data_IF_598237290213
#
_entry.id   IF_598237290213
#
_cell.length_a   1.000
_cell.length_b   1.000
_cell.length_c   1.000
_cell.angle_alpha   90.00
_cell.angle_beta   90.00
_cell.angle_gamma   90.00
#
_symmetry.space_group_name_H-M   'P 1'
#
loop_
_entity.id
_entity.type
_entity.pdbx_description
1 polymer ?
#
# COMPACT_ATOMS: atom_id res chain seq x y z
N UNK A 1 80.91 43.09 -6.54
CA UNK A 1 80.43 41.80 -5.47
C UNK A 1 79.91 40.90 -6.65
N UNK A 2 81.55 39.93 -7.24
CA UNK A 2 81.20 39.00 -7.86
C UNK A 2 80.52 37.89 -7.35
N UNK A 3 79.22 37.62 -7.79
CA UNK A 3 78.72 36.14 -7.54
C UNK A 3 79.48 34.91 -7.87
N UNK A 4 79.57 34.05 -7.30
CA UNK A 4 80.66 32.83 -7.63
C UNK A 4 80.15 31.99 -8.33
N UNK A 5 80.72 31.35 -9.85
CA UNK A 5 80.12 30.82 -11.31
C UNK A 5 79.39 29.62 -10.98
N UNK A 6 79.60 29.19 -8.98
CA UNK A 6 78.98 28.04 -8.85
C UNK A 6 77.06 28.14 -8.53
N UNK A 7 76.96 29.22 -8.46
CA UNK A 7 75.50 29.85 -8.34
C UNK A 7 75.12 30.06 -9.38
N UNK A 8 75.79 30.86 -10.47
CA UNK A 8 74.97 30.29 -11.53
C UNK A 8 73.95 29.38 -12.25
N UNK A 9 74.75 28.25 -11.76
CA UNK A 9 74.26 26.52 -12.07
C UNK A 9 73.51 26.38 -11.33
N UNK A 10 73.10 26.96 -10.25
CA UNK A 10 72.57 26.15 -9.40
C UNK A 10 70.86 26.98 -9.52
N UNK A 11 70.56 28.40 -9.99
CA UNK A 11 69.50 28.68 -9.96
C UNK A 11 68.83 28.05 -11.44
N UNK A 12 68.92 27.54 -12.55
CA UNK A 12 68.45 26.94 -13.62
C UNK A 12 67.71 25.23 -13.39
N UNK A 13 68.62 24.59 -12.06
CA UNK A 13 68.19 23.49 -11.83
C UNK A 13 67.37 23.64 -10.44
N UNK A 14 67.34 24.34 -9.77
CA UNK A 14 66.00 25.33 -8.82
C UNK A 14 64.87 25.42 -9.39
N UNK A 15 64.83 26.15 -10.63
CA UNK A 15 63.91 26.06 -11.26
C UNK A 15 63.09 25.01 -12.15
N UNK A 16 63.86 23.69 -12.83
CA UNK A 16 63.69 22.53 -13.33
C UNK A 16 63.34 21.86 -11.99
N UNK A 17 63.58 22.03 -10.91
CA UNK A 17 62.84 20.91 -9.85
C UNK A 17 61.73 22.01 -8.93
N UNK A 18 61.82 22.99 -9.15
CA UNK A 18 60.58 24.12 -8.88
C UNK A 18 59.39 23.26 -9.85
N UNK A 19 59.63 23.68 -10.93
CA UNK A 19 58.67 23.55 -12.37
C UNK A 19 58.10 21.39 -12.43
N UNK A 20 59.34 20.63 -11.90
CA UNK A 20 58.90 19.26 -11.74
C UNK A 20 58.25 19.20 -10.38
N UNK A 21 58.26 19.57 -9.26
CA UNK A 21 57.26 19.85 -8.12
C UNK A 21 56.07 19.86 -8.77
N UNK A 22 56.24 21.12 -9.06
CA UNK A 22 54.70 21.68 -9.12
C UNK A 22 54.07 21.35 -10.38
N UNK A 23 54.62 20.56 -11.11
CA UNK A 23 54.27 19.56 -12.25
C UNK A 23 53.72 18.23 -11.46
N UNK A 24 54.40 17.63 -10.79
CA UNK A 24 53.80 16.38 -10.05
C UNK A 24 52.96 16.72 -8.93
N UNK A 25 52.87 18.02 -8.36
CA UNK A 25 51.62 18.56 -8.12
C UNK A 25 50.76 18.18 -8.05
N UNK A 26 50.30 19.07 -9.78
CA UNK A 26 49.23 19.04 -10.39
C UNK A 26 48.75 18.31 -11.26
N UNK A 27 49.84 16.89 -11.35
CA UNK A 27 49.47 15.87 -11.99
C UNK A 27 49.50 14.79 -11.70
N UNK A 28 50.15 14.82 -10.13
CA UNK A 28 50.15 13.70 -8.62
C UNK A 28 49.14 13.92 -7.55
N UNK A 29 48.54 15.10 -7.92
CA UNK A 29 47.12 14.91 -6.85
C UNK A 29 46.46 13.54 -6.76
N UNK A 30 46.25 12.62 -5.78
CA UNK A 30 45.18 11.38 -5.92
C UNK A 30 43.49 12.07 -6.63
N UNK A 31 43.16 11.47 -7.28
CA UNK A 31 41.57 12.00 -8.31
C UNK A 31 40.84 11.32 -7.01
N UNK A 32 40.27 12.65 -6.84
CA UNK A 32 39.46 12.87 -5.24
C UNK A 32 38.49 12.07 -5.46
N UNK A 33 37.77 11.42 -6.44
CA UNK A 33 36.84 10.21 -6.86
C UNK A 33 37.27 8.91 -7.20
N UNK A 34 38.83 8.84 -6.83
CA UNK A 34 39.20 7.11 -7.06
C UNK A 34 38.20 6.42 -6.32
N UNK A 35 37.65 5.04 -6.58
CA UNK A 35 36.73 4.54 -5.71
C UNK A 35 35.81 5.16 -5.28
N UNK A 36 35.16 6.05 -6.47
CA UNK A 36 33.85 6.76 -6.04
C UNK A 36 33.33 6.94 -7.00
N UNK A 37 32.17 6.00 -7.63
CA UNK A 37 31.34 6.05 -9.20
C UNK A 37 30.49 7.36 -9.10
N UNK A 38 30.18 8.09 -10.11
CA UNK A 38 29.08 9.27 -10.23
C UNK A 38 28.51 9.56 -11.10
N UNK A 39 27.24 9.83 -11.08
CA UNK A 39 26.15 9.90 -12.32
C UNK A 39 25.39 10.79 -12.23
N UNK A 40 25.15 11.07 -13.06
CA UNK A 40 23.86 12.27 -13.00
C UNK A 40 21.94 11.84 -13.23
N UNK A 41 21.25 12.24 -12.49
CA UNK A 41 20.24 11.13 -12.83
C UNK A 41 19.02 12.70 -12.04
N UNK A 42 17.91 11.85 -11.62
CA UNK A 42 16.76 12.80 -11.40
C UNK A 42 16.61 12.08 -10.47
N UNK A 43 15.91 13.09 -9.59
CA UNK A 43 14.84 12.97 -8.22
C UNK A 43 13.58 12.06 -8.44
N UNK A 44 13.17 11.19 -8.13
CA UNK A 44 11.80 10.26 -8.31
C UNK A 44 11.11 10.18 -7.25
N UNK A 45 9.88 10.36 -7.15
CA UNK A 45 8.94 9.50 -5.71
C UNK A 45 8.39 8.20 -5.88
N UNK A 46 8.18 7.46 -5.11
CA UNK A 46 7.26 5.92 -5.57
C UNK A 46 6.25 6.70 -5.85
N UNK A 47 5.99 6.56 -7.14
CA UNK A 47 4.14 6.99 -7.48
C UNK A 47 3.25 5.43 -7.08
N UNK A 48 2.20 5.81 -6.77
CA UNK A 48 0.89 4.87 -6.46
C UNK A 48 -0.21 5.41 -7.01
N UNK A 49 -0.51 4.85 -8.10
CA UNK A 49 -2.02 5.27 -8.37
C UNK A 49 -3.22 4.49 -7.48
N UNK A 50 -4.02 5.56 -7.11
CA UNK A 50 -5.05 4.92 -6.29
C UNK A 50 -6.31 4.63 -7.55
N UNK A 51 -7.09 3.59 -7.86
CA UNK A 51 -8.10 3.33 -8.34
C UNK A 51 -9.24 2.50 -7.85
N UNK A 52 -10.43 3.08 -8.04
CA UNK A 52 -11.62 2.49 -7.41
C UNK A 52 -11.50 0.87 -7.94
N UNK A 53 -12.30 0.52 -6.63
CA UNK A 53 -12.90 -1.21 -6.47
C UNK A 53 -13.63 -1.44 -7.84
N UNK A 54 -14.90 -0.41 -7.57
CA UNK A 54 -15.85 -0.91 -8.46
C UNK A 54 -16.40 -0.11 -9.55
N UNK A 55 -16.85 -0.19 -10.34
CA UNK A 55 -17.79 0.91 -11.62
C UNK A 55 -18.04 1.83 -11.42
N UNK A 56 -18.43 3.23 -11.70
CA UNK A 56 -19.35 3.89 -11.49
C UNK A 56 -18.79 5.08 -11.92
N UNK A 57 -19.75 6.37 -12.07
CA UNK A 57 -19.67 7.36 -12.23
C UNK A 57 -18.95 8.39 -11.15
N UNK A 58 -17.92 8.98 -11.41
CA UNK A 58 -17.38 9.82 -10.20
C UNK A 58 -18.23 11.19 -10.09
N UNK A 59 -18.85 11.18 -8.82
CA UNK A 59 -19.76 12.49 -8.46
C UNK A 59 -18.95 13.55 -8.35
N UNK A 60 -18.13 13.57 -7.73
CA UNK A 60 -17.11 14.36 -7.03
C UNK A 60 -15.85 14.17 -6.57
N UNK A 61 -14.46 15.29 -7.40
CA UNK A 61 -12.99 15.05 -6.65
C UNK A 61 -12.97 16.15 -5.27
N UNK A 62 -12.53 15.28 -4.22
CA UNK A 62 -12.67 15.92 -3.25
C UNK A 62 -11.01 16.85 -2.73
N UNK A 63 -10.26 16.35 -3.94
CA UNK A 63 -8.62 17.18 -3.70
C UNK A 63 -7.93 17.83 -4.92
N UNK A 64 -7.36 17.92 -4.75
CA UNK A 64 -7.02 18.95 -5.51
C UNK A 64 -4.97 18.81 -5.79
N UNK A 65 -4.46 18.92 -7.50
CA UNK A 65 -3.31 18.34 -7.33
C UNK A 65 -2.09 19.44 -6.80
N UNK A 66 -1.24 18.57 -6.32
CA UNK A 66 -0.09 19.16 -5.45
C UNK A 66 -0.65 19.09 -3.78
N UNK A 67 -1.97 18.70 -3.29
CA UNK A 67 -2.71 18.67 -2.34
C UNK A 67 -1.89 17.46 -1.29
N UNK A 68 -1.64 18.12 0.03
CA UNK A 68 -0.59 16.83 0.43
C UNK A 68 -2.00 16.29 1.22
N UNK A 69 -2.04 14.59 0.96
CA UNK A 69 -3.49 13.81 1.87
C UNK A 69 -2.94 13.13 2.81
N UNK A 70 -3.61 12.91 4.00
CA UNK A 70 -2.93 11.78 5.07
C UNK A 70 -3.68 10.38 4.51
N UNK A 71 -3.35 9.15 5.24
CA UNK A 71 -3.98 7.96 4.99
C UNK A 71 -5.21 8.00 5.39
N UNK A 72 -6.41 7.33 4.58
CA UNK A 72 -7.84 7.21 4.52
C UNK A 72 -8.79 8.03 3.83
N UNK A 73 -7.69 9.34 4.06
CA UNK A 73 -8.29 10.65 3.36
C UNK A 73 -9.42 10.22 1.62
N UNK A 74 -10.64 10.85 1.91
CA UNK A 74 -11.45 10.07 0.70
C UNK A 74 -10.88 11.23 -0.38
N UNK A 75 -11.00 10.69 -1.45
CA UNK A 75 -9.89 11.40 -2.45
C UNK A 75 -11.25 11.71 -3.99
N UNK A 76 -12.42 11.14 -3.85
CA UNK A 76 -13.38 10.53 -4.80
C UNK A 76 -14.32 10.31 -4.42
N UNK A 77 -15.58 10.82 -4.84
CA UNK A 77 -16.63 9.84 -4.59
C UNK A 77 -17.79 9.42 -5.65
N UNK A 78 -17.51 8.08 -5.89
CA UNK A 78 -18.53 7.64 -6.99
C UNK A 78 -19.69 7.37 -6.92
N UNK A 79 -20.59 7.60 -7.61
CA UNK A 79 -22.29 7.39 -7.75
C UNK A 79 -22.54 5.92 -6.57
N UNK A 80 -23.34 6.38 -5.92
CA UNK A 80 -24.24 5.01 -5.12
C UNK A 80 -25.73 5.24 -5.22
N UNK A 81 -25.96 5.38 -6.36
CA UNK A 81 -27.58 5.51 -6.38
C UNK A 81 -28.41 4.33 -6.35
N UNK A 82 -27.50 3.47 -7.29
CA UNK A 82 -27.79 1.95 -7.47
C UNK A 82 -27.63 1.03 -6.13
N UNK A 83 -26.16 1.38 -5.29
CA UNK A 83 -26.42 0.67 -4.29
C UNK A 83 -27.02 0.81 -3.18
N UNK A 84 -27.51 2.16 -3.33
CA UNK A 84 -28.11 2.95 -2.06
C UNK A 84 -29.55 2.15 -2.21
N UNK A 85 -30.15 2.16 -3.46
CA UNK A 85 -31.02 1.36 -3.76
C UNK A 85 -31.07 0.20 -3.45
N UNK A 86 -30.13 -0.45 -4.18
CA UNK A 86 -30.16 -2.38 -3.50
C UNK A 86 -29.82 -2.19 -1.72
N UNK A 87 -29.53 -1.29 -1.06
CA UNK A 87 -29.35 -1.64 0.20
C UNK A 87 -31.11 -1.55 0.98
N UNK A 88 -31.78 -0.35 0.30
CA UNK A 88 -32.90 -0.05 0.90
C UNK A 88 -33.61 -1.13 0.70
N UNK A 89 -33.72 -2.01 -0.58
CA UNK A 89 -34.49 -3.29 -0.97
C UNK A 89 -34.01 -3.99 -0.05
N UNK A 90 -32.58 -4.33 0.36
CA UNK A 90 -32.39 -5.37 1.32
C UNK A 90 -32.86 -5.29 2.88
N UNK A 91 -32.64 -4.00 3.20
CA UNK A 91 -33.71 -3.34 4.56
C UNK A 91 -35.08 -4.12 4.46
N UNK A 92 -35.78 -3.31 3.54
CA UNK A 92 -37.04 -4.01 3.21
C UNK A 92 -37.18 -5.58 3.56
N UNK A 93 -35.85 -6.41 2.62
CA UNK A 93 -36.30 -7.88 2.61
C UNK A 93 -36.07 -8.52 4.43
N UNK A 94 -35.16 -7.77 4.92
CA UNK A 94 -34.65 -7.80 6.17
C UNK A 94 -36.13 -7.95 6.83
N UNK A 95 -36.74 -6.48 7.32
CA UNK A 95 -38.01 -6.23 7.42
C UNK A 95 -39.20 -7.25 7.68
N UNK A 96 -39.38 -7.95 6.46
CA UNK A 96 -40.10 -8.80 6.31
C UNK A 96 -40.24 -10.12 6.90
N UNK A 97 -38.54 -10.27 6.75
CA UNK A 97 -38.46 -11.58 7.28
C UNK A 97 -38.39 -11.92 9.18
N UNK A 98 -38.11 -10.58 9.51
CA UNK A 98 -38.40 -10.18 10.92
C UNK A 98 -40.17 -10.53 11.31
N UNK A 99 -40.87 -10.09 10.56
CA UNK A 99 -41.97 -10.28 10.73
C UNK A 99 -42.74 -11.92 10.90
N UNK A 100 -41.92 -12.59 9.59
CA UNK A 100 -42.04 -14.13 9.86
C UNK A 100 -41.59 -14.74 10.84
N UNK A 101 -40.64 -14.15 11.59
CA UNK A 101 -39.89 -14.36 12.87
C UNK A 101 -40.94 -14.36 13.57
N UNK A 102 -41.38 -13.21 13.50
CA UNK A 102 -42.86 -13.05 14.75
C UNK A 102 -43.90 -13.89 14.19
N UNK A 103 -44.42 -14.20 12.78
CA UNK A 103 -45.48 -15.14 12.69
C UNK A 103 -44.93 -16.59 13.66
N UNK A 104 -43.34 -16.91 13.38
CA UNK A 104 -43.39 -18.15 13.60
C UNK A 104 -42.99 -18.37 15.01
N UNK A 105 -43.05 -17.49 15.71
CA UNK A 105 -42.85 -17.21 17.25
C UNK A 105 -44.58 -17.08 17.55
N UNK A 106 -45.28 -16.73 17.20
CA UNK A 106 -46.98 -16.72 17.32
C UNK A 106 -46.79 -18.38 17.06
N UNK A 107 -46.84 -18.77 15.95
CA UNK A 107 -47.20 -20.09 16.30
C UNK A 107 -46.11 -21.35 17.21
N UNK A 108 -45.65 -21.28 17.38
CA UNK A 108 -44.89 -21.53 18.61
C UNK A 108 -45.66 -21.68 19.98
N UNK A 109 -45.57 -20.23 20.24
CA UNK A 109 -46.68 -20.08 21.79
C UNK A 109 -48.08 -20.69 21.51
N UNK A 110 -48.71 -20.76 20.15
CA UNK A 110 -49.77 -21.38 20.23
C UNK A 110 -50.05 -23.18 20.16
N UNK A 111 -49.24 -23.66 19.34
CA UNK A 111 -48.26 -24.94 19.46
C UNK A 111 -47.69 -25.48 21.40
N UNK A 112 -47.48 -24.48 22.20
CA UNK A 112 -46.97 -24.38 23.45
C UNK A 112 -48.21 -24.68 24.25
N UNK A 113 -48.93 -23.88 23.68
CA UNK A 113 -50.87 -23.89 24.73
C UNK A 113 -51.57 -24.96 24.40
N UNK A 114 -51.26 -25.71 22.90
CA UNK A 114 -51.96 -27.01 22.98
C UNK A 114 -51.51 -27.93 23.53
N UNK A 115 -50.22 -28.25 23.72
CA UNK A 115 -49.47 -28.90 24.50
C UNK A 115 -49.45 -28.96 26.12
N UNK A 116 -49.41 -27.63 26.48
CA UNK A 116 -50.27 -28.11 27.49
C UNK A 116 -51.40 -28.19 28.50
N UNK A 117 -52.43 -28.21 27.31
CA UNK A 117 -53.66 -28.89 27.17
C UNK A 117 -53.86 -30.12 27.39
N UNK A 118 -52.90 -30.91 26.44
CA UNK A 118 -52.94 -32.10 25.91
C UNK A 118 -51.89 -33.14 27.00
N UNK A 119 -51.25 -32.20 27.90
CA UNK A 119 -50.31 -33.01 29.25
C UNK A 119 -51.27 -33.01 30.32
N UNK A 120 -52.12 -32.30 29.99
CA UNK A 120 -53.25 -31.70 31.85
C UNK A 120 -54.25 -32.96 31.21
N UNK A 121 -54.56 -33.47 30.23
CA UNK A 121 -55.30 -34.22 29.57
C UNK A 121 -54.92 -35.44 29.71
N UNK A 122 -53.50 -35.90 29.54
CA UNK A 122 -53.39 -36.61 29.68
C UNK A 122 -52.66 -37.58 30.89
N UNK A 123 -52.32 -36.05 31.85
CA UNK A 123 -52.33 -36.41 33.31
C UNK A 123 -53.56 -36.80 34.29
N UNK A 124 -54.80 -36.22 33.49
CA UNK A 124 -55.94 -36.53 34.14
C UNK A 124 -56.36 -37.61 33.64
N UNK A 125 -55.88 -38.67 32.46
CA UNK A 125 -56.39 -39.94 32.01
C UNK A 125 -55.01 -40.93 32.67
N UNK A 126 -54.36 -40.38 33.29
CA UNK A 126 -53.34 -41.76 34.05
C UNK A 126 -54.13 -41.46 35.38
N UNK A 127 -54.54 -40.54 36.08
CA UNK A 127 -55.20 -40.56 37.48
C UNK A 127 -56.50 -41.40 36.91
N UNK A 128 -57.26 -40.93 36.17
CA UNK A 128 -58.93 -41.86 35.86
C UNK A 128 -58.41 -43.86 35.69
N UNK A 129 -56.98 -44.02 35.12
CA UNK A 129 -57.00 -45.53 35.11
C UNK A 129 -56.66 -45.87 35.86
N UNK A 130 -55.73 -45.18 36.92
CA UNK A 130 -55.51 -45.76 38.34
C UNK A 130 -56.17 -45.76 38.93
N UNK A 131 -57.27 -45.08 39.07
CA UNK A 131 -58.62 -44.80 39.78
C UNK A 131 -60.15 -46.55 38.94
N UNK A 132 -59.39 -47.12 37.71
CA UNK A 132 -59.67 -48.25 37.02
C UNK A 132 -61.64 -47.28 36.28
N UNK A 133 -61.15 -46.15 35.64
CA UNK A 133 -62.80 -45.40 35.29
C UNK A 133 -62.34 -45.33 33.83
N UNK A 134 -61.39 -45.73 33.49
CA UNK A 134 -61.10 -45.39 31.80
C UNK A 134 -59.97 -46.90 31.52
N UNK A 135 -60.65 -47.25 30.21
CA UNK A 135 -59.38 -48.37 29.46
C UNK A 135 -57.96 -47.92 29.06
N UNK A 136 -57.23 -49.03 29.31
CA UNK A 136 -56.04 -48.60 29.02
C UNK A 136 -56.09 -47.94 27.11
N UNK A 137 -56.61 -48.22 26.40
CA UNK A 137 -56.56 -48.14 25.13
C UNK A 137 -57.17 -46.24 24.80
N UNK A 138 -57.84 -46.09 25.91
CA UNK A 138 -58.42 -44.89 26.19
C UNK A 138 -56.77 -43.80 26.90
N UNK A 139 -56.20 -44.38 27.77
CA UNK A 139 -54.95 -43.83 28.43
C UNK A 139 -53.61 -43.65 27.07
N UNK A 140 -53.85 -44.46 26.46
CA UNK A 140 -52.91 -44.67 24.94
C UNK A 140 -53.32 -43.60 24.29
N UNK A 141 -54.54 -43.18 24.09
CA UNK A 141 -55.03 -42.55 23.29
C UNK A 141 -54.33 -41.31 23.72
N UNK A 142 -54.55 -40.47 24.74
CA UNK A 142 -54.38 -39.15 25.33
C UNK A 142 -52.80 -39.25 25.55
N UNK A 143 -51.65 -40.24 25.68
CA UNK A 143 -50.05 -40.29 25.77
C UNK A 143 -50.07 -39.83 24.14
N UNK A 144 -50.52 -40.97 23.37
CA UNK A 144 -49.89 -40.47 21.89
C UNK A 144 -50.86 -39.35 21.17
N UNK A 145 -51.49 -38.19 21.57
CA UNK A 145 -52.39 -37.12 22.05
C UNK A 145 -50.94 -36.02 21.88
N UNK A 146 -50.36 -36.30 23.28
CA UNK A 146 -49.68 -35.77 24.46
C UNK A 146 -48.39 -35.27 23.16
N UNK A 147 -47.97 -36.56 22.96
CA UNK A 147 -46.77 -36.71 22.36
C UNK A 147 -46.65 -36.37 21.15
N UNK A 148 -47.96 -36.10 20.13
CA UNK A 148 -48.06 -35.76 18.72
C UNK A 148 -48.05 -34.22 18.57
N UNK A 149 -48.65 -33.48 20.22
CA UNK A 149 -48.27 -31.94 20.57
C UNK A 149 -47.14 -31.58 20.91
N UNK A 150 -46.12 -32.67 21.43
CA UNK A 150 -44.89 -32.24 21.70
C UNK A 150 -43.90 -32.60 20.60
N UNK A 151 -44.41 -32.94 19.66
CA UNK A 151 -43.39 -32.68 18.24
C UNK A 151 -44.01 -31.74 17.53
N UNK A 152 -45.32 -31.29 17.73
CA UNK A 152 -45.77 -29.86 16.71
C UNK A 152 -44.95 -28.54 17.45
N UNK A 153 -44.67 -28.62 18.72
CA UNK A 153 -43.80 -28.05 19.28
C UNK A 153 -42.62 -28.21 18.67
N UNK A 154 -42.18 -28.83 18.70
CA UNK A 154 -40.63 -28.93 17.84
C UNK A 154 -40.60 -28.65 16.94
N UNK A 155 -41.54 -28.69 15.68
CA UNK A 155 -41.74 -28.35 14.38
C UNK A 155 -41.98 -27.03 14.28
N UNK A 156 -42.73 -26.71 15.35
CA UNK A 156 -43.01 -25.02 14.95
C UNK A 156 -41.42 -24.31 15.77
N UNK A 157 -40.96 -24.79 16.54
CA UNK A 157 -39.22 -24.24 17.04
C UNK A 157 -38.50 -24.15 15.86
N UNK A 158 -38.39 -25.64 15.16
CA UNK A 158 -37.57 -25.83 14.10
C UNK A 158 -37.61 -24.43 12.78
N UNK A 159 -39.20 -24.53 12.50
CA UNK A 159 -39.56 -23.04 11.15
C UNK A 159 -39.20 -21.61 12.30
N UNK A 160 -39.29 -21.49 13.30
CA UNK A 160 -39.08 -20.30 14.03
C UNK A 160 -37.33 -19.93 14.16
N UNK A 161 -36.48 -21.10 13.66
CA UNK A 161 -34.95 -21.38 14.22
C UNK A 161 -34.77 -21.27 12.40
N UNK A 162 -35.26 -21.80 11.55
CA UNK A 162 -35.15 -21.08 10.02
C UNK A 162 -35.48 -19.82 9.46
N UNK A 163 -36.31 -19.21 10.29
CA UNK A 163 -36.68 -17.71 10.03
C UNK A 163 -36.03 -17.18 10.27
N UNK A 164 -35.31 -17.14 11.83
CA UNK A 164 -34.56 -17.14 12.15
C UNK A 164 -33.21 -16.56 11.69
N UNK A 165 -32.48 -17.76 10.64
CA UNK A 165 -31.64 -17.92 9.90
C UNK A 165 -31.23 -17.10 8.73
N UNK A 166 -32.84 -17.50 8.14
CA UNK A 166 -33.45 -16.14 7.08
C UNK A 166 -32.90 -14.88 7.51
N UNK A 167 -33.16 -14.32 8.42
CA UNK A 167 -32.81 -12.78 9.04
C UNK A 167 -31.05 -12.39 9.21
N UNK A 168 -30.07 -13.32 9.35
CA UNK A 168 -28.92 -13.40 9.29
C UNK A 168 -28.61 -13.71 8.26
N UNK A 169 -29.41 -14.53 7.15
CA UNK A 169 -28.78 -14.16 5.51
C UNK A 169 -28.98 -12.41 5.20
N UNK A 170 -29.91 -11.85 5.29
CA UNK A 170 -30.57 -10.74 5.16
C UNK A 170 -29.39 -9.48 5.72
N UNK A 171 -29.53 -10.11 7.23
CA UNK A 171 -28.04 -9.12 7.75
C UNK A 171 -27.23 -9.05 6.56
N UNK A 172 -26.45 -10.12 6.37
CA UNK A 172 -25.16 -10.37 5.40
C UNK A 172 -24.95 -9.47 4.00
N UNK A 173 -26.30 -9.74 3.43
CA UNK A 173 -26.85 -9.38 2.00
C UNK A 173 -26.61 -7.79 2.63
N UNK A 174 -27.40 -7.51 3.90
CA UNK A 174 -27.01 -5.55 4.09
C UNK A 174 -25.92 -5.25 4.17
N UNK A 175 -24.37 -5.61 5.29
CA UNK A 175 -23.75 -5.81 5.21
C UNK A 175 -22.39 -5.51 4.31
N UNK A 176 -22.88 -6.82 3.01
CA UNK A 176 -21.82 -6.57 1.60
C UNK A 176 -22.25 -4.94 0.59
N UNK A 177 -23.91 -4.68 0.70
CA UNK A 177 -24.00 -3.97 0.07
C UNK A 177 -23.92 -2.40 0.62
N UNK A 178 -23.54 -2.42 1.91
CA UNK A 178 -22.84 -1.60 2.57
C UNK A 178 -21.15 -0.71 2.34
N UNK A 179 -20.78 -2.19 2.23
CA UNK A 179 -19.06 -2.89 1.65
C UNK A 179 -19.01 -1.82 0.78
N UNK A 180 -19.80 -2.35 -0.32
CA UNK A 180 -19.75 -1.47 -1.94
C UNK A 180 -19.88 -0.15 -1.65
N UNK A 181 -21.17 0.65 -0.98
CA UNK A 181 -21.06 2.05 -0.65
C UNK A 181 -19.71 2.83 -0.52
N UNK A 182 -19.46 2.31 1.02
CA UNK A 182 -18.29 2.38 1.66
C UNK A 182 -17.10 2.67 0.65
N UNK A 183 -16.91 1.32 -0.41
CA UNK A 183 -15.41 1.63 -1.48
C UNK A 183 -15.95 2.59 -2.34
N UNK A 184 -17.01 2.51 -2.92
CA UNK A 184 -17.38 4.25 -3.62
C UNK A 184 -16.95 4.60 -3.15
N UNK A 185 -16.48 5.74 -2.24
CA UNK A 185 -15.52 6.61 -1.58
C UNK A 185 -14.21 6.33 -1.43
N UNK A 186 -13.43 6.42 -2.96
CA UNK A 186 -11.80 6.03 -3.34
C UNK A 186 -11.06 6.90 -2.15
N UNK A 187 -10.52 5.98 -1.21
CA UNK A 187 -9.68 6.70 -0.18
C UNK A 187 -8.60 6.77 -0.19
N UNK A 188 -7.18 7.09 0.19
CA UNK A 188 -6.00 7.33 0.27
C UNK A 188 -5.35 6.46 1.02
N UNK A 189 -5.12 5.46 0.14
CA UNK A 189 -4.37 3.73 1.18
C UNK A 189 -3.09 3.68 1.69
N UNK A 190 -2.38 4.98 1.90
CA UNK A 190 -1.01 6.11 1.93
C UNK A 190 -1.01 7.14 2.63
N UNK A 191 -0.28 7.78 3.30
CA UNK A 191 -0.53 9.52 3.34
C UNK A 191 0.77 9.60 1.79
N UNK A 192 0.42 11.00 1.35
CA UNK A 192 1.42 11.67 0.22
C UNK A 192 0.72 12.69 -0.45
N UNK A 193 1.24 13.21 -1.32
CA UNK A 193 0.87 14.10 -2.13
C UNK A 193 0.41 14.21 -3.47
N UNK A 194 -0.95 14.36 -3.44
CA UNK A 194 -1.70 14.33 -5.04
C UNK A 194 -0.73 14.80 -6.52
N UNK A 195 -0.46 14.11 -7.29
CA UNK A 195 0.73 14.39 -8.38
C UNK A 195 -0.33 14.56 -9.32
N UNK A 196 -1.48 13.55 -9.97
CA UNK A 196 -2.24 13.76 -10.81
C UNK A 196 -3.62 13.47 -10.69
N UNK A 197 -4.57 14.18 -10.82
CA UNK A 197 -6.11 14.03 -11.04
C UNK A 197 -6.15 13.23 -12.51
N UNK A 198 -6.38 11.96 -12.08
CA UNK A 198 -6.56 10.99 -13.42
C UNK A 198 -8.51 10.55 -13.75
N UNK A 199 -9.22 11.29 -12.74
CA UNK A 199 -10.42 10.84 -12.92
C UNK A 199 -11.17 12.45 -13.03
N UNK A 200 -12.36 12.77 -13.88
CA UNK A 200 -12.62 14.02 -13.32
C UNK A 200 -14.38 14.26 -13.17
N UNK A 201 -14.94 14.89 -12.30
CA UNK A 201 -16.32 14.52 -12.01
C UNK A 201 -17.57 14.10 -13.29
N UNK A 202 -18.17 13.43 -13.70
CA UNK A 202 -18.76 12.74 -14.77
C UNK A 202 -18.17 11.54 -15.41
N UNK A 203 -17.14 11.63 -15.32
CA UNK A 203 -16.15 10.20 -15.80
C UNK A 203 -16.73 9.18 -14.97
N UNK A 204 -16.99 7.97 -16.21
CA UNK A 204 -17.22 6.70 -15.94
C UNK A 204 -16.10 5.90 -15.90
N UNK A 205 -15.92 5.45 -14.91
CA UNK A 205 -14.70 4.13 -14.72
C UNK A 205 -14.83 2.65 -14.51
N UNK A 206 -14.72 2.23 -15.40
CA UNK A 206 -14.45 0.37 -14.71
C UNK A 206 -14.18 -0.13 -13.45
N UNK A 207 -14.07 -0.67 -13.09
CA UNK A 207 -13.33 -1.59 -11.80
C UNK A 207 -12.02 -1.76 -11.97
N UNK A 208 -10.90 -1.22 -11.27
CA UNK A 208 -9.41 -0.60 -11.74
C UNK A 208 -9.24 0.82 -12.32
N UNK A 209 -10.17 0.96 -12.38
CA UNK A 209 -10.10 2.78 -13.17
C UNK A 209 -9.49 3.68 -12.28
N UNK A 210 -8.23 4.30 -12.25
CA UNK A 210 -7.69 4.95 -11.83
C UNK A 210 -8.17 6.19 -12.07
N UNK A 211 -7.76 6.64 -10.56
CA UNK A 211 -8.90 8.02 -9.81
C UNK A 211 -7.71 8.77 -9.36
N UNK A 212 -6.98 9.16 -8.88
CA UNK A 212 -5.56 9.72 -8.40
C UNK A 212 -4.34 9.26 -8.45
N UNK A 213 -2.99 10.06 -8.78
CA UNK A 213 -1.71 9.43 -8.38
C UNK A 213 -1.39 10.07 -7.14
N UNK A 214 -0.61 9.39 -6.70
CA UNK A 214 -0.50 10.08 -5.16
C UNK A 214 0.96 9.45 -5.21
N UNK A 215 1.90 10.52 -4.99
CA UNK A 215 3.38 10.29 -4.53
C UNK A 215 3.59 10.26 -3.11
N UNK A 216 4.43 8.73 -2.79
CA UNK A 216 4.83 9.08 -1.56
C UNK A 216 6.02 9.73 -1.19
N UNK A 217 6.24 10.97 -0.91
CA UNK A 217 7.01 11.73 -0.25
C UNK A 217 8.39 11.15 0.96
N UNK A 218 8.09 10.08 1.71
CA UNK A 218 9.18 8.97 2.02
C UNK A 218 9.65 8.63 1.50
N UNK A 219 9.40 7.96 0.03
CA UNK A 219 9.89 7.30 -0.72
C UNK A 219 11.00 8.18 -2.09
N UNK A 220 11.93 8.53 -1.71
CA UNK A 220 12.55 9.84 -2.60
C UNK A 220 14.13 8.74 -2.92
N UNK A 221 14.24 8.70 -4.47
CA UNK A 221 15.57 8.21 -4.79
C UNK A 221 15.74 8.95 -6.22
N UNK A 222 17.41 8.40 -6.74
CA UNK A 222 17.96 8.47 -7.32
C UNK A 222 17.69 7.45 -8.33
N UNK A 223 17.59 7.39 -9.79
CA UNK A 223 18.21 6.46 -10.76
C UNK A 223 19.47 6.51 -11.72
N UNK A 224 20.85 6.25 -11.55
CA UNK A 224 21.78 6.02 -12.29
C UNK A 224 22.02 5.20 -12.66
N UNK A 225 22.83 5.84 -14.14
CA UNK A 225 23.46 4.86 -14.85
C UNK A 225 24.65 4.79 -14.93
N UNK A 226 25.33 3.55 -14.59
CA UNK A 226 26.94 3.14 -14.02
C UNK A 226 27.30 2.08 -15.12
N UNK A 227 28.53 2.12 -15.86
CA UNK A 227 29.08 1.03 -16.50
C UNK A 227 29.05 -0.07 -16.02
N UNK A 228 29.02 -1.33 -16.56
CA UNK A 228 29.07 -2.45 -16.00
C UNK A 228 30.37 -3.11 -14.96
N UNK A 229 31.55 -2.81 -15.20
CA UNK A 229 32.88 -2.89 -14.59
C UNK A 229 32.68 -2.32 -13.27
N UNK A 230 31.64 -0.69 -12.89
CA UNK A 230 31.60 -0.32 -11.83
C UNK A 230 30.80 -0.38 -11.28
N UNK A 231 29.61 -1.06 -11.66
CA UNK A 231 28.35 -1.86 -10.87
C UNK A 231 29.09 -3.25 -10.72
N UNK A 232 29.68 -4.14 -10.76
CA UNK A 232 30.30 -5.18 -10.32
C UNK A 232 30.93 -4.86 -8.97
N UNK A 233 31.42 -3.88 -8.68
CA UNK A 233 31.68 -3.30 -7.53
C UNK A 233 31.22 -2.70 -6.49
N UNK A 234 30.05 -3.04 -7.11
CA UNK A 234 28.92 -2.10 -6.01
C UNK A 234 27.99 -2.87 -5.38
N UNK A 235 28.05 -3.47 -4.15
CA UNK A 235 27.32 -4.34 -3.42
C UNK A 235 25.87 -3.80 -3.11
N UNK A 236 24.83 -4.40 -2.76
CA UNK A 236 23.45 -3.58 -2.39
C UNK A 236 23.87 -3.46 -0.97
N UNK A 237 23.00 -2.36 -0.37
CA UNK A 237 23.16 -1.37 0.90
C UNK A 237 24.62 -0.67 0.82
N UNK A 238 25.13 -0.76 -0.19
CA UNK A 238 26.21 0.33 0.22
C UNK A 238 26.35 1.96 0.25
N UNK A 239 26.84 2.24 0.91
CA UNK A 239 26.61 3.62 1.05
C UNK A 239 26.64 4.77 -0.40
N UNK A 240 25.87 5.47 -0.11
CA UNK A 240 25.99 6.30 -1.44
C UNK A 240 25.75 7.76 -1.05
N UNK A 241 26.04 8.94 -1.44
CA UNK A 241 25.87 10.44 -1.25
C UNK A 241 24.60 11.22 -2.67
N UNK A 242 23.92 11.59 -2.13
CA UNK A 242 22.82 12.93 -3.60
C UNK A 242 23.59 13.86 -3.31
N UNK A 243 23.75 14.17 -4.21
CA UNK A 243 24.48 16.15 -4.27
C UNK A 243 23.25 16.41 -5.30
N UNK A 244 22.44 17.82 -4.33
CA UNK A 244 21.11 17.93 -5.61
C UNK A 244 21.36 19.15 -6.64
N UNK A 245 21.28 19.14 -7.11
CA UNK A 245 21.60 20.39 -8.43
C UNK A 245 21.03 21.93 -7.80
N UNK A 246 21.70 23.11 -7.53
CA UNK A 246 21.00 23.98 -7.28
C UNK A 246 20.23 24.36 -5.81
N UNK A 247 21.05 23.12 -5.03
CA UNK A 247 21.06 23.38 -3.37
C UNK A 247 22.40 22.76 -3.06
N UNK A 248 22.85 23.72 -2.19
CA UNK A 248 24.20 23.42 -1.46
C UNK A 248 24.15 22.11 -0.33
N UNK A 249 23.40 21.13 -0.40
CA UNK A 249 22.98 20.22 0.35
C UNK A 249 23.42 18.84 -0.16
N UNK A 250 24.34 17.95 0.64
CA UNK A 250 24.66 16.37 0.39
C UNK A 250 23.07 15.65 1.31
N UNK A 251 22.78 14.94 0.85
CA UNK A 251 21.87 13.97 1.45
C UNK A 251 22.40 12.61 1.28
N UNK A 252 22.26 11.68 2.77
CA UNK A 252 23.22 10.15 2.75
C UNK A 252 22.16 9.73 1.93
N UNK A 253 22.47 8.67 1.67
CA UNK A 253 21.52 7.58 0.19
C UNK A 253 22.24 6.17 0.39
N UNK A 254 21.66 5.21 0.27
CA UNK A 254 21.78 3.77 -0.25
C UNK A 254 21.37 2.80 -1.09
N UNK A 255 22.40 2.18 -2.10
CA UNK A 255 22.52 1.26 -3.02
C UNK A 255 20.86 0.48 -2.88
N UNK A 256 20.02 0.74 -3.12
CA UNK A 256 18.66 -0.47 -2.74
C UNK A 256 18.22 -1.32 -3.95
N UNK A 257 18.45 -0.64 -5.16
CA UNK A 257 18.44 -1.72 -6.39
C UNK A 257 19.91 -1.65 -7.43
N UNK A 258 20.22 -2.85 -8.37
CA UNK A 258 21.09 -2.65 -9.05
C UNK A 258 20.40 -3.65 -10.22
N UNK A 259 20.06 -3.20 -11.65
CA UNK A 259 19.24 -3.58 -12.56
C UNK A 259 20.22 -5.08 -13.01
N UNK A 260 19.56 -5.95 -12.99
CA UNK A 260 19.72 -7.25 -13.46
C UNK A 260 20.54 -7.14 -15.66
N UNK A 261 19.52 -5.99 -16.05
CA UNK A 261 19.50 -6.17 -17.48
C UNK A 261 20.20 -4.48 -18.02
N UNK A 262 21.59 -4.62 -19.16
CA UNK A 262 21.97 -3.04 -19.35
C UNK A 262 20.47 -2.77 -19.73
N UNK A 263 19.90 -1.23 -19.23
CA UNK A 263 19.07 -0.46 -19.77
C UNK A 263 19.31 0.44 -21.04
N UNK A 264 20.85 0.37 -21.26
CA UNK A 264 21.13 1.01 -22.76
C UNK A 264 22.16 0.31 -23.24
N UNK A 265 22.22 0.35 -24.24
CA UNK A 265 23.32 -0.98 -24.93
C UNK A 265 23.70 -0.15 -26.22
N UNK A 266 24.63 -0.38 -26.76
CA UNK A 266 25.20 0.60 -27.86
C UNK A 266 24.41 -0.94 -29.28
N UNK A 267 24.42 0.05 -30.59
CA UNK A 267 24.27 -0.98 -31.69
C UNK A 267 24.74 -2.00 -31.91
N UNK A 268 26.31 -2.43 -31.52
CA UNK A 268 26.92 -3.29 -31.32
C UNK A 268 27.36 -3.58 -30.21
N UNK A 269 27.63 -5.06 -29.54
CA UNK A 269 28.25 -5.04 -28.49
C UNK A 269 29.27 -6.70 -28.66
N UNK A 270 30.20 -6.74 -29.99
CA UNK A 270 30.77 -7.54 -30.21
C UNK A 270 32.20 -7.62 -29.33
N UNK A 271 32.52 -6.42 -29.37
CA UNK A 271 34.09 -6.48 -28.43
C UNK A 271 33.98 -6.41 -27.08
N UNK A 272 35.11 -6.38 -26.97
CA UNK A 272 34.78 -6.25 -25.10
C UNK A 272 34.75 -4.67 -24.83
N UNK A 273 35.31 -3.84 -25.69
CA UNK A 273 35.47 -2.40 -25.29
C UNK A 273 33.88 -1.83 -25.07
N UNK A 274 32.93 -2.47 -26.37
CA UNK A 274 31.37 -2.06 -26.46
C UNK A 274 30.73 -2.53 -25.52
N UNK A 275 31.34 -4.04 -24.75
CA UNK A 275 30.45 -4.55 -23.13
C UNK A 275 30.44 -3.86 -22.57
N UNK A 276 32.08 -2.79 -22.19
CA UNK A 276 31.69 -1.72 -21.05
C UNK A 276 30.87 -0.53 -21.29
N UNK A 277 30.16 -0.43 -22.75
CA UNK A 277 29.61 0.82 -22.90
C UNK A 277 28.26 0.26 -22.31
N UNK A 278 28.11 -1.04 -21.94
CA UNK A 278 26.87 -1.42 -21.11
C UNK A 278 26.39 -0.53 -20.05
N UNK A 279 25.46 0.21 -19.69
CA UNK A 279 25.00 1.13 -18.73
C UNK A 279 23.67 0.59 -17.80
N UNK A 280 23.70 0.24 -16.54
CA UNK A 280 23.15 -0.61 -15.52
C UNK A 280 22.22 0.55 -14.85
N UNK A 281 20.90 0.53 -14.41
CA UNK A 281 20.50 1.21 -13.51
C UNK A 281 20.47 0.51 -12.00
N UNK A 282 21.16 1.51 -11.38
CA UNK A 282 21.38 1.60 -9.75
C UNK A 282 20.44 2.57 -9.43
N UNK A 283 19.41 2.64 -8.43
CA UNK A 283 18.92 2.90 -7.45
C UNK A 283 18.96 3.42 -5.93
N UNK A 284 19.68 5.06 -5.81
CA UNK A 284 19.64 5.44 -4.54
C UNK A 284 18.60 6.13 -3.94
N UNK A 285 18.59 5.56 -2.86
CA UNK A 285 17.42 5.79 -1.91
C UNK A 285 17.67 6.59 -0.38
N UNK A 286 17.22 7.60 -0.46
CA UNK A 286 17.43 8.34 0.35
C UNK A 286 16.31 7.85 2.16
N UNK A 287 17.76 7.96 2.92
CA UNK A 287 16.41 7.50 4.05
C UNK A 287 15.26 7.94 4.30
N UNK A 288 13.99 7.09 4.73
CA UNK A 288 12.89 7.42 4.97
C UNK A 288 12.48 9.24 6.05
N UNK A 289 13.42 8.55 7.31
CA UNK A 289 13.02 10.19 8.02
C UNK A 289 13.68 11.21 7.70
N UNK A 290 15.22 11.13 6.60
CA UNK A 290 15.68 12.20 6.19
C UNK A 290 14.58 12.75 5.02
N UNK A 291 14.10 12.25 4.18
CA UNK A 291 13.20 12.46 3.15
C UNK A 291 12.13 13.14 3.45
N UNK A 292 11.23 12.54 5.25
CA UNK A 292 9.96 13.50 5.62
C UNK A 292 10.33 14.40 6.12
N UNK A 293 12.09 14.96 7.10
CA UNK A 293 12.09 15.77 7.26
C UNK A 293 12.45 17.22 6.60
N UNK A 294 12.78 16.84 5.11
CA UNK A 294 13.15 17.52 3.99
C UNK A 294 12.27 18.16 2.98
N UNK A 295 11.10 17.12 3.02
CA UNK A 295 9.60 16.80 1.84
C UNK A 295 9.89 18.25 1.21
N UNK A 296 10.06 19.51 2.04
CA UNK A 296 9.49 21.06 1.51
C UNK A 296 10.20 21.35 0.42
N UNK A 297 11.81 20.78 0.45
CA UNK A 297 12.88 20.92 -0.51
C UNK A 297 13.16 20.03 -1.34
N UNK A 298 12.63 19.04 -1.85
CA UNK A 298 12.58 17.65 -2.14
C UNK A 298 11.74 17.54 -3.50
N UNK A 299 12.36 18.12 -4.65
CA UNK A 299 10.85 17.68 -5.34
C UNK A 299 11.13 17.06 -6.67
N UNK A 300 10.16 16.67 -7.03
CA UNK A 300 9.92 15.15 -8.14
C UNK A 300 10.66 15.85 -9.59
N UNK A 301 11.89 15.28 -10.18
CA UNK A 301 12.57 15.73 -11.33
C UNK A 301 13.32 16.73 -10.65
N UNK A 302 13.91 17.20 -9.98
CA UNK A 302 15.30 17.78 -9.49
C UNK A 302 16.80 17.02 -10.37
N UNK A 303 17.44 17.79 -10.77
CA UNK A 303 18.80 17.20 -11.23
C UNK A 303 19.30 16.99 -10.21
N UNK A 304 19.84 15.77 -10.15
CA UNK A 304 21.18 15.72 -8.94
C UNK A 304 21.98 14.46 -9.47
N UNK A 305 23.72 14.87 -8.50
CA UNK A 305 25.02 14.07 -9.31
C UNK A 305 24.57 13.20 -7.63
N UNK A 306 24.37 11.99 -8.03
CA UNK A 306 24.83 10.47 -6.92
C UNK A 306 26.01 10.24 -7.11
N UNK A 307 26.50 9.62 -6.12
CA UNK A 307 27.88 9.28 -5.85
C UNK A 307 27.37 8.05 -4.91
N UNK A 308 28.53 7.03 -5.52
CA UNK A 308 28.49 5.72 -4.87
C UNK A 308 29.89 5.02 -4.60
N UNK A 309 30.62 4.45 -3.92
CA UNK A 309 31.75 3.66 -3.20
C UNK A 309 31.63 2.51 -4.06
N UNK A 310 32.34 2.50 -4.79
CA UNK A 310 33.26 1.66 -5.39
C UNK A 310 34.33 0.29 -4.71
N UNK A 311 34.89 1.04 -3.49
CA UNK A 311 35.74 0.99 -2.67
C UNK A 311 35.15 1.03 -0.69
N UNK A 312 34.93 0.07 -0.39
CA UNK A 312 34.63 0.78 1.18
C UNK A 312 35.78 1.00 2.26
N UNK A 313 36.42 0.87 1.83
CA UNK A 313 37.72 1.44 2.53
C UNK A 313 38.09 2.34 2.53
N UNK A 314 37.76 3.45 1.00
CA UNK A 314 38.29 4.93 1.09
C UNK A 314 37.26 5.79 1.74
N UNK A 315 37.57 6.83 2.37
CA UNK A 315 36.86 7.64 2.79
C UNK A 315 35.81 8.61 1.55
N UNK A 316 34.84 9.20 2.75
CA UNK A 316 34.10 10.10 1.37
C UNK A 316 35.31 11.91 1.82
N UNK A 317 35.24 12.36 0.38
CA UNK A 317 36.28 13.53 0.24
C UNK A 317 35.19 14.66 0.97
N UNK A 318 35.50 15.66 1.32
CA UNK A 318 35.10 16.76 2.59
C UNK A 318 33.66 17.40 1.80
N UNK A 319 33.71 17.60 0.55
CA UNK A 319 32.53 17.94 -0.41
C UNK A 319 31.78 17.29 -0.51
N UNK A 320 31.28 15.67 -0.21
CA UNK A 320 30.63 14.91 -0.37
C UNK A 320 30.27 14.46 1.09
N UNK A 321 30.76 15.24 2.07
CA UNK A 321 30.10 14.94 3.49
C UNK A 321 28.67 15.19 3.50
N UNK A 322 27.84 14.79 4.52
CA UNK A 322 26.22 14.84 4.51
C UNK A 322 26.06 16.58 5.15
N UNK A 323 25.61 17.10 4.42
CA UNK A 323 25.46 18.18 4.62
C UNK A 323 23.68 18.59 4.35
N UNK A 324 23.17 18.88 5.43
CA UNK A 324 21.66 18.71 5.02
C UNK A 324 21.08 20.15 4.90
N UNK A 325 20.40 20.87 4.19
CA UNK A 325 19.76 22.26 4.12
C UNK A 325 19.16 22.86 5.93
N UNK A 326 19.81 24.11 6.20
CA UNK A 326 19.06 24.77 7.50
C UNK A 326 17.88 25.34 7.28
#
# INVERSE_FOLDING_TARGET
>A
MKLPKRLLLLLPLAAIVGIGALVFRQYGAPDPLAGIAHANGRLEFARMDVASLYAGRVEEMLVKEGQYVEADTVLARLSSDTAQAQLSEAQAGKAQLEQTVRRAQAQVSAQQQQLKTAQMEADNARQLFRDNLISQAELNTRLAQRDAARAAVQAAQAARNEAQAGVGQAQAKMAQVSSVIGDLSVRAPQAGRVEYRLAEPGNVLPAGGKVVSLLNLNDASISLFLPAPTVNQIPLGSEARIKMDGLDAVFPATVTYVSAEAQFTPKFVETAEERTKLMFRVKLQIPADVAAKYQGYLKGGMTATGFVRTDAKQPWPAELHTRLPQ
#
